data_IF_121707479081
#
_entry.id   IF_121707479081
#
_cell.length_a   1.000
_cell.length_b   1.000
_cell.length_c   1.000
_cell.angle_alpha   90.00
_cell.angle_beta   90.00
_cell.angle_gamma   90.00
#
_symmetry.space_group_name_H-M   'P 1'
#
loop_
_entity.id
_entity.type
_entity.pdbx_description
1 polymer ?
#
# COMPACT_ATOMS: atom_id res chain seq x y z
N UNK A 1 -5.19 -17.06 26.71
CA UNK A 1 -4.59 -18.41 25.44
C UNK A 1 -5.92 -18.08 24.26
N UNK A 2 -7.30 -17.76 24.34
CA UNK A 2 -8.22 -17.94 23.35
C UNK A 2 -8.31 -16.48 22.95
N UNK A 3 -8.26 -15.27 23.29
CA UNK A 3 -7.87 -13.78 23.27
C UNK A 3 -6.53 -13.58 22.32
N UNK A 4 -5.39 -14.34 22.29
CA UNK A 4 -4.20 -14.41 21.97
C UNK A 4 -3.83 -14.93 20.32
N UNK A 5 -4.81 -16.30 20.36
CA UNK A 5 -5.15 -17.52 19.50
C UNK A 5 -5.89 -16.60 17.87
N UNK A 6 -7.09 -15.61 18.99
CA UNK A 6 -8.16 -14.85 17.77
C UNK A 6 -7.23 -13.43 17.26
N UNK A 7 -6.11 -13.10 18.31
CA UNK A 7 -5.74 -11.89 17.38
C UNK A 7 -4.67 -12.49 16.58
N UNK A 8 -3.68 -13.24 16.63
CA UNK A 8 -3.06 -13.72 15.66
C UNK A 8 -3.64 -14.32 14.49
N UNK A 9 -4.75 -15.01 14.26
CA UNK A 9 -5.57 -15.12 12.78
C UNK A 9 -5.97 -14.19 12.66
N UNK A 10 -6.81 -13.13 13.13
CA UNK A 10 -6.87 -11.93 12.76
C UNK A 10 -6.02 -11.01 11.66
N UNK A 11 -5.05 -10.77 12.36
CA UNK A 11 -3.84 -10.57 11.98
C UNK A 11 -3.22 -11.14 10.57
N UNK A 12 -3.15 -12.46 10.85
CA UNK A 12 -2.79 -13.03 9.34
C UNK A 12 -3.83 -13.66 9.03
N UNK A 13 -4.75 -12.98 9.16
CA UNK A 13 -5.97 -13.04 7.82
C UNK A 13 -5.75 -11.76 7.13
N UNK A 14 -5.77 -10.72 8.25
CA UNK A 14 -5.19 -9.18 7.35
C UNK A 14 -4.22 -9.24 6.19
N UNK A 15 -3.23 -10.04 6.51
CA UNK A 15 -1.59 -9.95 5.70
C UNK A 15 -2.16 -10.63 4.39
N UNK A 16 -3.07 -11.94 4.65
CA UNK A 16 -3.61 -13.24 3.79
C UNK A 16 -4.37 -12.30 2.77
N UNK A 17 -4.92 -11.49 2.85
CA UNK A 17 -6.40 -10.44 2.41
C UNK A 17 -5.50 -9.52 1.52
N UNK A 18 -4.65 -9.07 2.10
CA UNK A 18 -3.22 -7.56 1.47
C UNK A 18 -2.66 -8.24 0.15
N UNK A 19 -2.24 -10.04 0.41
CA UNK A 19 -1.49 -10.26 -0.44
C UNK A 19 -2.23 -10.92 -1.84
N UNK A 20 -3.17 -11.25 -1.38
CA UNK A 20 -4.54 -12.04 -2.26
C UNK A 20 -4.69 -10.57 -3.45
N UNK A 21 -5.12 -9.40 -2.22
CA UNK A 21 -5.69 -8.39 -3.45
C UNK A 21 -3.89 -7.96 -4.63
N UNK A 22 -2.63 -7.81 -4.04
CA UNK A 22 -1.80 -8.00 -4.95
C UNK A 22 -1.41 -8.87 -6.28
N UNK A 23 -2.14 -9.92 -5.64
CA UNK A 23 -1.90 -10.92 -6.96
C UNK A 23 -3.20 -10.55 -7.96
N UNK A 24 -4.13 -10.25 -7.73
CA UNK A 24 -5.46 -10.10 -8.37
C UNK A 24 -5.50 -8.49 -9.12
N UNK A 25 -4.77 -7.79 -8.84
CA UNK A 25 -4.36 -6.22 -8.98
C UNK A 25 -3.65 -7.08 -10.86
N UNK A 26 -4.02 -6.42 -11.46
CA UNK A 26 -3.34 -6.17 -12.92
C UNK A 26 -2.29 -5.28 -12.97
N UNK A 27 -0.92 -5.62 -12.89
CA UNK A 27 0.50 -4.72 -12.48
C UNK A 27 0.85 -5.26 -11.08
N UNK A 28 0.37 -5.91 -10.63
CA UNK A 28 0.84 -5.84 -9.12
C UNK A 28 1.20 -5.06 -8.32
N UNK A 29 0.46 -4.00 -8.43
CA UNK A 29 0.01 -2.49 -7.80
C UNK A 29 -0.04 -2.04 -6.92
N UNK A 30 0.65 -1.75 -6.05
CA UNK A 30 -0.34 -1.30 -4.31
C UNK A 30 -1.50 -0.15 -4.64
N UNK A 31 -3.11 -0.21 -4.39
CA UNK A 31 -3.78 0.75 -5.03
C UNK A 31 -4.51 1.35 -3.63
N UNK A 32 -4.46 2.45 -3.18
CA UNK A 32 -5.17 2.78 -1.81
C UNK A 32 -4.52 2.36 -0.18
N UNK A 33 -3.11 2.29 -0.65
CA UNK A 33 -2.93 2.24 0.48
C UNK A 33 -1.34 3.08 0.61
N UNK A 34 -1.01 3.47 2.15
CA UNK A 34 0.32 4.34 1.94
C UNK A 34 1.34 3.58 0.98
N UNK A 35 1.74 2.96 0.63
CA UNK A 35 2.71 2.27 -0.36
C UNK A 35 2.38 3.04 -1.88
N UNK A 36 1.19 3.26 -2.34
CA UNK A 36 0.76 3.27 -3.05
C UNK A 36 1.28 4.51 -3.71
N UNK A 37 1.42 5.62 -2.63
CA UNK A 37 2.04 7.00 -2.66
C UNK A 37 2.96 7.14 -2.92
N UNK A 38 4.08 5.84 -2.32
CA UNK A 38 5.21 6.20 -2.55
C UNK A 38 6.01 5.98 -3.93
N UNK A 39 7.07 7.20 -4.12
CA UNK A 39 7.62 7.44 -5.06
C UNK A 39 8.59 6.67 -6.08
N UNK A 40 9.04 5.33 -5.22
CA UNK A 40 9.58 4.42 -5.60
C UNK A 40 8.72 3.22 -5.99
N UNK A 41 7.25 3.16 -5.66
CA UNK A 41 6.39 2.03 -6.37
C UNK A 41 5.23 2.37 -7.16
N UNK A 42 4.98 3.54 -7.48
CA UNK A 42 4.74 4.60 -8.17
C UNK A 42 5.37 4.94 -9.35
N UNK A 43 5.28 4.15 -10.48
CA UNK A 43 6.20 4.91 -11.99
C UNK A 43 5.51 5.23 -12.77
N UNK A 44 3.80 5.27 -12.67
CA UNK A 44 3.19 6.24 -13.40
C UNK A 44 3.28 7.64 -13.27
N UNK A 45 3.25 7.88 -12.07
CA UNK A 45 3.24 9.70 -11.59
C UNK A 45 2.17 9.80 -11.17
N UNK A 46 1.22 9.19 -10.51
CA UNK A 46 -0.26 9.20 -9.95
C UNK A 46 0.13 10.22 -8.96
N UNK A 47 -1.12 11.37 -8.56
CA UNK A 47 -1.15 12.21 -7.38
C UNK A 47 -1.66 11.58 -6.44
N UNK A 48 -0.48 12.14 -5.64
CA UNK A 48 -0.80 11.74 -4.29
C UNK A 48 -2.21 12.32 -3.72
N UNK A 49 -2.67 11.15 -3.00
CA UNK A 49 -4.23 11.42 -2.43
C UNK A 49 -4.30 12.11 -1.29
N UNK A 50 -3.42 11.97 -0.99
CA UNK A 50 -3.08 12.39 0.69
C UNK A 50 -2.76 14.52 0.29
N UNK A 51 -1.88 14.50 -0.72
CA UNK A 51 -1.47 16.09 -0.42
C UNK A 51 -1.57 17.04 -2.00
N UNK A 52 -1.88 15.96 -2.77
CA UNK A 52 -2.31 16.52 -4.43
C UNK A 52 -1.04 16.29 -4.95
N UNK A 53 0.29 16.16 -4.76
CA UNK A 53 0.99 16.62 -5.62
C UNK A 53 1.15 15.29 -6.48
N UNK A 54 1.92 15.66 -7.63
CA UNK A 54 1.98 14.17 -8.54
C UNK A 54 3.72 13.55 -8.37
N UNK A 55 3.22 12.78 -7.95
CA UNK A 55 4.72 11.96 -7.14
C UNK A 55 5.20 10.92 -8.26
N UNK A 56 6.21 11.68 -8.74
CA UNK A 56 7.11 10.80 -10.18
C UNK A 56 8.58 9.92 -8.92
N UNK A 57 9.12 8.57 -9.84
CA UNK A 57 10.07 7.70 -9.31
C UNK A 57 11.39 8.93 -9.55
N UNK A 58 11.66 8.67 -8.39
CA UNK A 58 12.93 9.50 -8.15
C UNK A 58 12.77 11.11 -7.21
N UNK A 59 11.71 10.99 -7.41
CA UNK A 59 11.17 12.81 -6.55
C UNK A 59 11.28 12.24 -5.04
N UNK A 60 12.14 13.36 -4.28
CA UNK A 60 11.18 13.59 -3.01
C UNK A 60 9.94 13.55 -2.71
N UNK A 61 9.33 12.94 -1.80
CA UNK A 61 7.75 13.06 -1.11
C UNK A 61 8.53 14.03 -0.08
N UNK A 62 8.88 15.53 -0.32
CA UNK A 62 8.80 16.86 0.78
C UNK A 62 7.46 16.77 1.05
N UNK A 63 7.24 16.68 2.34
CA UNK A 63 6.11 17.85 2.73
C UNK A 63 6.60 19.24 3.09
N UNK A 64 6.00 19.86 2.08
CA UNK A 64 5.83 21.26 2.57
C UNK A 64 5.73 22.16 3.57
#
# INVERSE_FOLDING_TARGET
MTETIIAIILVAFFFFALSLRLIFIKGGEFKGTCASQNPYLNPEGEQCGYCGKTVAPGTDCKKS
#
